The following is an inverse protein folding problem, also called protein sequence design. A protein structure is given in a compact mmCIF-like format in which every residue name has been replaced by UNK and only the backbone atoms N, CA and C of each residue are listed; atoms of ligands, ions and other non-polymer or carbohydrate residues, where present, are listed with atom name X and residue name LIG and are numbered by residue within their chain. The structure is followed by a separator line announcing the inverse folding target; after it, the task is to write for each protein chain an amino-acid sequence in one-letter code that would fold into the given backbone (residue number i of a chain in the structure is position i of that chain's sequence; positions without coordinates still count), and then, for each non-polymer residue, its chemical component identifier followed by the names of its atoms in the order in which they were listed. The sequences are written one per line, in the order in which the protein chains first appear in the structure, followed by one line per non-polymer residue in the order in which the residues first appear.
data_IF_606180712157
#
_entry.id   IF_606180712157
#
_cell.length_a   1.000
_cell.length_b   1.000
_cell.length_c   1.000
_cell.angle_alpha   90.00
_cell.angle_beta   90.00
_cell.angle_gamma   90.00
#
_symmetry.space_group_name_H-M   'P 1'
#
loop_
_entity.id
_entity.type
_entity.pdbx_description
1 polymer ?
#
# COMPACT_ATOMS: atom_id res chain seq x y z
N UNK A 1 14.72 26.10 22.66
CA UNK A 1 14.24 26.36 21.19
C UNK A 1 13.58 25.26 20.31
N UNK A 2 11.90 25.52 20.26
CA UNK A 2 11.16 24.24 19.43
C UNK A 2 11.79 24.80 17.83
N UNK A 3 11.98 23.89 16.94
CA UNK A 3 11.88 24.08 16.30
C UNK A 3 10.56 24.03 15.08
N UNK A 4 10.32 25.08 14.94
CA UNK A 4 9.00 25.63 14.00
C UNK A 4 9.36 24.35 12.71
N UNK A 5 8.81 23.01 12.33
CA UNK A 5 9.61 22.25 11.37
C UNK A 5 8.07 23.02 10.40
N UNK A 6 8.55 23.60 9.33
CA UNK A 6 7.81 24.11 8.38
C UNK A 6 7.05 22.92 7.61
N UNK A 7 5.78 22.83 7.77
CA UNK A 7 5.13 21.46 7.08
C UNK A 7 5.24 21.16 6.22
N UNK A 8 5.00 19.88 5.55
CA UNK A 8 5.65 19.72 4.25
C UNK A 8 4.53 20.28 3.20
N UNK A 9 4.77 20.98 2.34
CA UNK A 9 4.15 21.25 1.38
C UNK A 9 5.00 20.72 -0.46
N UNK A 10 3.19 19.38 -0.75
CA UNK A 10 3.94 19.21 -2.00
C UNK A 10 4.22 20.15 -2.85
N UNK A 11 5.60 20.07 -4.04
CA UNK A 11 5.87 21.16 -4.94
C UNK A 11 4.63 20.80 -6.23
N UNK A 12 4.11 22.27 -6.67
CA UNK A 12 3.28 22.41 -6.94
C UNK A 12 2.92 22.11 -8.87
N UNK A 13 4.29 21.79 -9.44
CA UNK A 13 4.78 21.36 -10.67
C UNK A 13 5.10 19.76 -10.45
N UNK A 14 4.45 19.19 -9.94
CA UNK A 14 4.79 17.69 -9.46
C UNK A 14 4.03 16.31 -10.30
N UNK A 15 3.06 17.29 -11.01
CA UNK A 15 2.62 16.54 -12.36
C UNK A 15 3.22 17.06 -13.73
N UNK A 16 3.61 17.91 -13.76
CA UNK A 16 4.26 18.67 -15.12
C UNK A 16 5.24 17.48 -15.77
N UNK A 17 5.79 16.50 -15.33
CA UNK A 17 6.55 15.95 -15.68
C UNK A 17 6.49 14.52 -15.62
N UNK A 18 5.50 13.84 -15.06
CA UNK A 18 5.30 12.58 -14.88
C UNK A 18 4.22 12.18 -15.91
N UNK A 19 4.42 11.00 -16.80
CA UNK A 19 3.78 10.37 -17.59
C UNK A 19 2.53 9.38 -16.83
N UNK A 20 1.19 9.40 -17.24
CA UNK A 20 0.49 8.70 -16.69
C UNK A 20 -0.31 8.01 -17.84
N UNK A 21 -0.86 6.72 -17.33
CA UNK A 21 -1.29 6.08 -18.51
C UNK A 21 -1.94 5.19 -17.47
N UNK A 22 -3.46 4.77 -18.36
CA UNK A 22 -4.74 3.91 -17.38
C UNK A 22 -4.48 2.09 -17.44
N UNK A 23 -4.64 1.98 -16.42
CA UNK A 23 -4.92 0.15 -16.33
C UNK A 23 -5.72 -0.45 -16.80
N UNK A 24 -5.01 -0.84 -18.51
CA UNK A 24 -6.35 -1.69 -19.27
C UNK A 24 -7.53 -0.65 -19.47
N UNK A 25 -8.64 -1.33 -19.48
CA UNK A 25 -9.76 -1.00 -19.39
C UNK A 25 -10.68 -0.22 -18.24
N UNK A 26 -9.69 -0.04 -17.41
CA UNK A 26 -10.09 0.97 -15.80
C UNK A 26 -10.23 2.36 -15.90
N UNK A 27 -10.60 2.95 -14.96
CA UNK A 27 -10.66 4.06 -14.33
C UNK A 27 -9.27 4.51 -13.48
N UNK A 28 -9.00 3.72 -13.53
CA UNK A 28 -7.40 3.60 -12.58
C UNK A 28 -6.28 3.96 -13.72
N UNK A 29 -5.78 5.31 -13.42
CA UNK A 29 -4.64 6.18 -13.66
C UNK A 29 -3.18 6.06 -12.93
N UNK A 30 -2.33 5.16 -13.62
CA UNK A 30 -1.00 5.24 -13.17
C UNK A 30 0.10 5.67 -13.71
N UNK A 31 1.05 6.00 -12.71
CA UNK A 31 2.35 7.16 -12.90
C UNK A 31 3.11 6.09 -14.05
N UNK A 32 3.68 6.38 -14.33
CA UNK A 32 5.00 5.48 -15.37
C UNK A 32 6.01 4.51 -14.45
N UNK A 33 5.69 5.46 -13.02
CA UNK A 33 6.88 4.79 -12.44
C UNK A 33 6.19 4.96 -11.06
N UNK A 34 6.12 3.73 -9.97
CA UNK A 34 5.70 3.64 -8.98
C UNK A 34 6.90 2.93 -7.85
N UNK A 35 6.42 4.05 -6.82
CA UNK A 35 7.40 3.40 -5.37
C UNK A 35 7.08 2.13 -4.57
N UNK A 36 7.96 1.34 -4.88
CA UNK A 36 7.82 0.07 -4.13
C UNK A 36 8.22 -0.06 -2.76
N UNK A 37 7.80 -0.16 -1.52
CA UNK A 37 8.17 -0.51 -0.02
C UNK A 37 9.19 -1.81 0.27
N UNK A 38 9.12 -2.51 -0.21
CA UNK A 38 9.66 -3.80 0.29
C UNK A 38 11.38 -3.14 0.84
N UNK A 39 11.88 -2.52 0.52
CA UNK A 39 13.20 -2.39 0.89
C UNK A 39 13.41 -0.64 1.50
N UNK A 40 14.29 -0.57 2.46
CA UNK A 40 14.65 0.65 3.33
C UNK A 40 13.04 1.52 3.89
N UNK A 41 12.14 0.93 3.89
CA UNK A 41 11.07 1.41 4.79
C UNK A 41 10.58 0.58 5.76
N UNK A 42 10.99 -0.30 6.01
CA UNK A 42 10.99 -1.60 7.92
C UNK A 42 12.02 -0.71 9.22
N UNK A 43 11.61 -1.57 9.89
CA UNK A 43 11.94 -1.11 11.23
C UNK A 43 13.25 -1.07 11.49
N UNK A 44 13.91 -1.37 10.65
CA UNK A 44 15.79 -1.48 10.53
C UNK A 44 16.34 -0.28 9.87
N UNK A 45 15.05 0.70 9.10
CA UNK A 45 15.65 1.24 8.64
C UNK A 45 16.12 2.91 9.02
N UNK A 46 16.44 3.90 8.32
CA UNK A 46 16.44 5.01 8.49
C UNK A 46 14.82 5.67 8.14
N UNK A 47 14.18 6.16 9.02
CA UNK A 47 12.68 6.67 9.31
C UNK A 47 12.58 8.11 8.21
N UNK A 48 13.85 9.07 8.77
CA UNK A 48 14.04 10.33 8.37
C UNK A 48 14.26 10.18 6.62
N UNK A 49 15.26 9.51 6.23
CA UNK A 49 15.24 8.92 4.98
C UNK A 49 14.39 8.54 4.18
N UNK A 50 13.57 7.64 4.59
CA UNK A 50 12.57 6.48 4.02
C UNK A 50 11.39 7.95 4.22
N UNK A 51 10.82 8.99 5.06
CA UNK A 51 10.67 9.59 4.82
C UNK A 51 10.78 10.67 3.79
N UNK A 52 11.79 11.32 3.42
CA UNK A 52 12.39 12.09 2.43
C UNK A 52 11.98 11.48 0.92
N UNK A 53 12.47 10.25 0.90
CA UNK A 53 12.22 9.26 -0.39
C UNK A 53 10.74 9.52 -0.81
N UNK A 54 10.01 9.45 0.27
CA UNK A 54 8.15 9.10 0.12
C UNK A 54 8.03 10.79 -0.57
N UNK A 55 8.47 11.85 -0.26
CA UNK A 55 8.40 12.91 -0.30
C UNK A 55 8.92 13.74 -1.34
N UNK A 56 9.85 13.28 -2.24
CA UNK A 56 10.84 13.57 -3.12
C UNK A 56 10.21 12.20 -4.28
N UNK A 57 9.58 11.35 -3.96
CA UNK A 57 8.46 10.71 -5.15
C UNK A 57 7.71 11.40 -5.35
N UNK A 58 6.26 11.63 -4.34
CA UNK A 58 5.57 12.37 -4.99
C UNK A 58 5.81 14.01 -5.37
N UNK A 59 6.76 14.24 -4.68
CA UNK A 59 7.26 15.49 -5.61
C UNK A 59 7.65 15.65 -6.94
N UNK A 60 7.94 14.39 -7.38
CA UNK A 60 8.63 13.99 -8.64
C UNK A 60 7.49 13.51 -9.74
N UNK A 61 6.18 13.51 -9.41
CA UNK A 61 4.73 12.82 -9.58
C UNK A 61 4.43 11.41 -9.66
N UNK A 62 5.44 10.78 -8.58
CA UNK A 62 4.96 9.07 -8.72
C UNK A 62 3.68 9.26 -7.56
N UNK A 63 2.56 8.85 -8.03
CA UNK A 63 1.20 9.11 -6.89
C UNK A 63 1.09 7.36 -6.63
N UNK A 64 1.34 6.53 -7.12
CA UNK A 64 1.52 5.35 -6.60
C UNK A 64 2.63 4.40 -5.67
N UNK A 65 1.97 4.07 -4.27
CA UNK A 65 3.05 3.63 -3.62
C UNK A 65 2.91 2.22 -3.04
N UNK A 66 3.53 1.34 -3.31
CA UNK A 66 3.54 -0.32 -3.33
C UNK A 66 3.45 -0.89 -2.07
N UNK A 67 2.99 -1.38 -1.25
CA UNK A 67 2.67 -2.21 0.22
C UNK A 67 2.59 -3.82 -0.03
N UNK A 68 3.23 -4.16 0.65
CA UNK A 68 2.53 -5.52 1.31
C UNK A 68 2.70 -6.07 3.09
N UNK A 69 1.82 -6.69 3.23
CA UNK A 69 1.50 -6.69 4.39
C UNK A 69 2.79 -7.29 5.51
N UNK A 70 3.48 -8.26 4.55
CA UNK A 70 5.01 -8.83 5.12
C UNK A 70 6.19 -7.70 5.01
N UNK A 71 6.17 -6.33 4.40
CA UNK A 71 7.17 -5.68 3.66
C UNK A 71 7.95 -5.58 4.93
N UNK A 72 9.30 -4.95 5.16
CA UNK A 72 10.13 -4.04 6.49
C UNK A 72 11.28 -5.82 6.51
N UNK A 73 11.81 -5.57 6.83
CA UNK A 73 11.85 -6.35 7.96
C UNK A 73 11.59 -5.37 9.67
N UNK A 74 10.76 -5.61 10.62
CA UNK A 74 9.94 -7.02 10.51
C UNK A 74 8.61 -6.89 9.73
N UNK A 75 8.13 -8.32 9.18
CA UNK A 75 6.83 -8.03 8.78
C UNK A 75 5.68 -6.95 9.43
N UNK A 76 4.99 -5.90 8.50
CA UNK A 76 4.03 -5.27 8.70
C UNK A 76 4.70 -3.97 9.07
N UNK A 77 6.21 -3.85 9.43
CA UNK A 77 6.99 -2.77 10.17
C UNK A 77 6.83 -1.74 8.51
N UNK A 78 6.73 -1.58 7.49
CA UNK A 78 6.94 -1.03 6.19
C UNK A 78 5.35 0.20 6.51
N UNK A 79 4.54 -0.95 6.17
CA UNK A 79 3.04 -0.37 6.73
C UNK A 79 3.03 0.43 7.82
N UNK A 80 2.98 0.14 8.63
CA UNK A 80 3.39 0.90 9.52
C UNK A 80 4.01 2.49 10.14
N UNK A 81 5.19 2.12 9.17
CA UNK A 81 6.01 3.34 8.74
C UNK A 81 5.43 4.60 7.98
N UNK A 82 4.76 3.58 6.98
CA UNK A 82 4.25 4.32 5.79
C UNK A 82 3.23 4.89 6.54
N UNK A 83 2.26 4.47 7.22
CA UNK A 83 1.10 5.15 7.26
C UNK A 83 1.97 6.23 8.62
N UNK A 84 2.85 6.41 9.54
CA UNK A 84 3.15 7.29 10.02
C UNK A 84 3.94 8.67 8.99
N UNK A 85 4.40 8.47 8.52
CA UNK A 85 4.75 9.10 7.18
C UNK A 85 3.53 10.11 6.45
N UNK A 86 2.54 9.17 6.24
CA UNK A 86 1.38 9.94 5.34
C UNK A 86 0.79 10.78 6.43
N UNK A 87 0.25 10.13 8.01
CA UNK A 87 -0.31 10.98 8.85
C UNK A 87 0.75 12.77 9.13
N UNK A 88 1.86 12.40 9.32
CA UNK A 88 2.55 13.65 9.33
C UNK A 88 2.88 14.52 8.63
N UNK A 89 2.72 13.77 7.15
CA UNK A 89 3.08 14.53 5.72
C UNK A 89 2.45 14.92 4.55
N UNK A 90 1.29 14.32 5.01
CA UNK A 90 0.04 14.00 3.77
C UNK A 90 -1.06 14.19 3.84
N UNK A 91 -1.34 14.70 5.03
CA UNK A 91 -3.20 15.24 5.24
C UNK A 91 -3.29 15.98 4.58
N UNK A 92 -4.35 15.71 3.53
CA UNK A 92 -5.32 16.27 2.68
C UNK A 92 -5.23 15.61 1.13
N UNK A 93 -4.18 15.19 1.09
CA UNK A 93 -3.67 14.11 0.09
C UNK A 93 -3.77 13.23 -0.45
N UNK A 94 -5.09 12.53 0.71
CA UNK A 94 -5.15 11.17 0.40
C UNK A 94 -6.05 10.66 -1.05
N UNK A 95 -6.68 11.30 -1.64
CA UNK A 95 -7.09 11.52 -3.10
C UNK A 95 -6.19 11.56 -4.04
N UNK A 96 -5.50 12.01 -3.76
CA UNK A 96 -4.09 12.11 -5.13
C UNK A 96 -3.04 10.74 -4.98
N UNK A 97 -3.39 10.15 -4.11
CA UNK A 97 -2.46 9.02 -4.01
C UNK A 97 -3.39 7.27 -4.16
N UNK A 98 -2.13 7.12 -5.26
CA UNK A 98 -2.63 5.51 -5.26
C UNK A 98 -2.05 4.68 -4.74
N UNK A 99 -2.06 3.81 -3.10
CA UNK A 99 -1.84 3.01 -2.51
C UNK A 99 -2.19 1.42 -2.16
N UNK A 100 -0.88 0.85 -3.07
CA UNK A 100 -1.84 -0.65 -3.16
C UNK A 100 -1.22 -1.43 -1.71
N UNK A 101 -1.56 -2.69 -1.11
CA UNK A 101 -1.28 -3.57 -0.11
C UNK A 101 -1.24 -4.92 -0.57
N UNK A 102 -0.99 -5.92 -0.06
CA UNK A 102 -0.68 -7.24 -0.75
C UNK A 102 -0.94 -8.41 0.47
N UNK A 103 -1.84 -9.37 0.80
CA UNK A 103 -1.85 -10.23 1.44
C UNK A 103 -1.56 -11.89 1.07
N UNK A 104 -1.05 -13.04 1.57
CA UNK A 104 -0.37 -14.21 1.28
C UNK A 104 0.66 -14.85 1.96
N UNK A 105 1.97 -14.14 2.10
CA UNK A 105 2.65 -14.28 2.71
C UNK A 105 2.11 -14.64 4.51
N UNK A 106 3.12 -15.38 5.05
CA UNK A 106 3.23 -15.80 6.51
C UNK A 106 3.48 -14.47 7.45
N UNK A 107 2.04 -14.06 8.02
CA UNK A 107 2.11 -13.42 9.34
C UNK A 107 2.20 -13.46 10.52
N UNK A 108 1.09 -14.74 10.95
CA UNK A 108 1.10 -15.35 12.26
C UNK A 108 1.26 -16.67 12.21
N UNK A 109 1.30 -17.57 13.05
CA UNK A 109 1.79 -18.47 13.61
C UNK A 109 -0.16 -19.35 13.41
N UNK A 110 0.02 -20.37 12.58
CA UNK A 110 -0.82 -21.75 12.31
C UNK A 110 -1.66 -21.44 11.24
N UNK A 111 -2.60 -22.80 10.41
CA UNK A 111 -3.08 -22.65 9.14
C UNK A 111 -3.58 -21.67 8.39
N UNK A 112 -4.26 -20.62 9.29
CA UNK A 112 -4.43 -19.32 8.24
C UNK A 112 -3.33 -18.05 8.28
N UNK A 113 -1.88 -18.30 8.95
CA UNK A 113 -1.63 -17.61 8.62
C UNK A 113 -0.99 -16.93 7.74
N UNK A 114 -0.69 -17.26 6.19
CA UNK A 114 -0.37 -17.28 5.27
C UNK A 114 -0.55 -17.85 4.21
N UNK A 115 -1.64 -17.65 3.56
CA UNK A 115 -2.45 -18.51 2.24
C UNK A 115 -3.13 -17.38 1.52
N UNK A 116 -3.97 -18.22 0.84
CA UNK A 116 -5.08 -17.05 -0.13
C UNK A 116 -6.20 -17.62 0.07
N UNK A 117 -6.69 -18.40 1.23
CA UNK A 117 -7.83 -18.14 1.61
C UNK A 117 -8.67 -17.05 2.01
N UNK A 118 -9.80 -17.30 1.91
CA UNK A 118 -11.06 -15.57 2.05
C UNK A 118 -10.76 -15.09 3.59
N UNK A 119 -10.28 -16.97 4.58
CA UNK A 119 -10.40 -15.93 5.88
C UNK A 119 -8.98 -15.39 5.94
N UNK A 120 -8.06 -15.43 5.42
CA UNK A 120 -6.65 -14.78 5.46
C UNK A 120 -7.08 -13.86 4.69
N UNK A 121 -7.23 -13.78 3.27
CA UNK A 121 -7.67 -12.47 2.63
C UNK A 121 -8.05 -11.05 3.95
N UNK A 122 -9.53 -11.39 4.29
CA UNK A 122 -10.39 -11.10 4.90
C UNK A 122 -9.98 -10.48 6.47
N UNK A 123 -9.03 -11.06 7.37
CA UNK A 123 -8.27 -10.49 8.40
C UNK A 123 -7.35 -9.68 7.87
N UNK A 124 -6.31 -10.18 6.71
CA UNK A 124 -5.10 -9.26 6.65
C UNK A 124 -5.55 -8.07 6.02
N UNK A 125 -6.36 -7.41 5.41
CA UNK A 125 -6.79 -6.33 5.02
C UNK A 125 -6.78 -5.83 6.04
N UNK A 126 -8.14 -6.31 7.09
CA UNK A 126 -8.21 -5.24 8.16
C UNK A 126 -6.77 -4.90 9.47
N UNK A 127 -5.98 -6.10 9.32
CA UNK A 127 -4.95 -5.76 9.73
C UNK A 127 -4.03 -4.60 8.87
N UNK A 128 -3.84 -4.61 7.56
CA UNK A 128 -2.94 -3.33 7.20
C UNK A 128 -3.77 -2.44 7.21
N UNK A 129 -5.49 -1.96 6.99
CA UNK A 129 -6.09 -0.94 7.30
C UNK A 129 -5.64 -0.38 8.66
N UNK A 130 -5.54 -1.40 9.57
CA UNK A 130 -4.96 -0.87 10.91
C UNK A 130 -3.65 -0.77 11.36
N UNK A 131 -2.59 -0.89 10.61
CA UNK A 131 -1.19 -0.32 10.54
C UNK A 131 -1.01 0.43 9.64
N UNK A 132 -1.49 0.84 8.72
CA UNK A 132 -1.55 2.06 7.75
C UNK A 132 -2.29 3.40 8.20
N UNK A 133 -3.20 3.09 9.15
CA UNK A 133 -4.38 3.84 9.74
C UNK A 133 -5.25 4.52 8.21
N UNK A 134 -5.27 3.72 7.38
CA UNK A 134 -6.02 4.22 6.34
C UNK A 134 -7.44 3.61 6.07
N UNK A 135 -8.44 3.58 5.84
CA UNK A 135 -10.01 3.81 5.63
C UNK A 135 -10.10 2.36 4.09
N UNK A 136 -9.55 2.50 3.21
CA UNK A 136 -9.10 1.70 2.48
C UNK A 136 -8.05 2.01 1.43
N UNK A 137 -7.59 0.90 0.63
CA UNK A 137 -6.37 1.01 -0.11
C UNK A 137 -6.96 1.08 -1.75
N UNK A 138 -6.43 1.47 -2.73
CA UNK A 138 -6.59 1.99 -4.08
C UNK A 138 -7.08 0.64 -4.51
N UNK A 139 -5.79 -0.42 -4.35
CA UNK A 139 -5.63 -1.89 -4.83
C UNK A 139 -4.99 -2.79 -3.53
N UNK A 140 -5.74 -3.65 -3.65
CA UNK A 140 -5.74 -4.68 -2.44
C UNK A 140 -5.10 -6.01 -3.83
N UNK A 141 -4.25 -6.70 -3.49
CA UNK A 141 -3.43 -7.60 -4.10
C UNK A 141 -3.65 -9.23 -3.42
N UNK A 142 -4.10 -10.41 -3.90
CA UNK A 142 -3.52 -11.90 -3.55
C UNK A 142 -2.02 -11.51 -3.39
N UNK A 143 -1.47 -11.51 -3.09
CA UNK A 143 0.36 -12.14 -3.47
C UNK A 143 0.49 -12.66 -4.03
N UNK A 144 0.06 -13.96 -3.35
CA UNK A 144 0.52 -15.07 -4.15
C UNK A 144 -0.41 -16.43 -4.36
N UNK A 145 -0.17 -17.30 -5.60
CA UNK A 145 -1.25 -18.49 -5.51
C UNK A 145 -0.81 -19.44 -4.53
N UNK A 146 -1.41 -20.61 -3.47
CA UNK A 146 -0.70 -21.14 -2.34
C UNK A 146 -0.96 -22.46 -3.06
N UNK A 147 -1.56 -22.72 -3.95
CA UNK A 147 -1.52 -24.13 -4.78
C UNK A 147 -2.35 -24.67 -4.23
N UNK A 148 -3.33 -24.09 -3.50
CA UNK A 148 -4.47 -25.53 -2.38
C UNK A 148 -5.67 -24.65 -2.62
N UNK A 149 -5.33 -23.50 -2.54
CA UNK A 149 -6.98 -22.39 -2.09
C UNK A 149 -7.69 -22.60 -3.40
N UNK A 150 -9.00 -22.69 -3.74
CA UNK A 150 -9.43 -22.71 -5.32
C UNK A 150 -9.36 -21.13 -5.56
N UNK A 151 -9.18 -20.53 -6.88
CA UNK A 151 -9.12 -19.34 -6.97
C UNK A 151 -10.52 -19.14 -6.70
N UNK A 152 -11.39 -19.35 -7.52
CA UNK A 152 -12.72 -18.75 -6.96
C UNK A 152 -13.02 -18.43 -5.35
N UNK A 153 -12.55 -19.23 -4.21
CA UNK A 153 -12.50 -18.46 -3.15
C UNK A 153 -11.98 -17.70 -3.04
N UNK A 154 -10.49 -17.30 -3.70
CA UNK A 154 -9.57 -15.95 -3.37
C UNK A 154 -10.32 -14.76 -4.21
N UNK A 155 -10.91 -15.38 -5.59
CA UNK A 155 -11.78 -14.13 -6.28
C UNK A 155 -12.66 -13.49 -5.67
N UNK A 156 -13.92 -14.52 -5.19
CA UNK A 156 -14.79 -14.30 -4.36
C UNK A 156 -14.26 -13.02 -3.01
N UNK A 157 -13.36 -13.64 -2.43
CA UNK A 157 -13.14 -12.71 -1.32
C UNK A 157 -12.22 -11.11 -1.54
N UNK A 158 -11.47 -11.28 -2.68
CA UNK A 158 -11.15 -9.87 -3.34
C UNK A 158 -12.79 -8.94 -3.57
N UNK A 159 -13.03 -9.67 -4.25
CA UNK A 159 -14.80 -8.94 -4.86
C UNK A 159 -15.77 -8.59 -3.60
N UNK A 160 -16.14 -9.36 -2.54
CA UNK A 160 -16.13 -8.79 -1.45
C UNK A 160 -15.76 -7.72 -0.49
N UNK A 161 -14.31 -7.64 -0.35
CA UNK A 161 -13.57 -6.69 -0.31
C UNK A 161 -13.50 -5.49 -1.01
N UNK A 162 -13.93 -5.45 -2.00
CA UNK A 162 -14.51 -3.82 -2.79
C UNK A 162 -16.01 -3.33 -2.58
N UNK A 163 -16.68 -4.78 -2.44
CA UNK A 163 -17.92 -4.23 -2.29
C UNK A 163 -18.38 -3.99 -0.39
N UNK A 164 -17.55 -4.19 0.17
CA UNK A 164 -17.35 -3.38 1.43
C UNK A 164 -16.55 -2.35 1.90
N UNK A 165 -16.01 -1.44 0.67
CA UNK A 165 -15.20 -0.42 0.37
C UNK A 165 -13.91 -0.44 0.89
N UNK A 166 -13.21 -1.31 1.47
CA UNK A 166 -12.19 -1.65 2.10
C UNK A 166 -10.54 -1.45 0.39
N UNK A 167 -10.97 -1.44 -0.25
CA UNK A 167 -10.45 -1.47 -1.52
C UNK A 167 -11.32 -1.06 -2.88
N UNK A 168 -10.53 -0.26 -3.63
CA UNK A 168 -11.66 0.30 -4.85
C UNK A 168 -11.67 -0.64 -5.77
N UNK A 169 -9.82 -1.17 -6.28
CA UNK A 169 -9.52 -1.96 -6.97
C UNK A 169 -9.00 -3.31 -6.20
N UNK A 170 -8.96 -4.68 -7.11
CA UNK A 170 -8.40 -5.84 -6.30
C UNK A 170 -6.97 -6.10 -8.00
N UNK A 171 -6.38 -6.86 -7.42
CA UNK A 171 -5.45 -8.06 -8.44
C UNK A 171 -4.67 -8.71 -7.63
N UNK A 172 -3.98 -9.58 -8.88
CA UNK A 172 -3.40 -10.85 -8.52
C UNK A 172 -2.02 -10.54 -8.53
N UNK A 173 -0.64 -11.76 -7.96
CA UNK A 173 0.68 -11.00 -8.01
C UNK A 173 0.65 -12.34 -8.09
N UNK A 174 2.27 -12.91 -8.43
CA UNK A 174 2.65 -14.17 -8.59
C UNK A 174 3.46 -14.85 -7.64
#
# INVERSE_FOLDING_TARGET
VKRNSMKYQPSADRYSKMQYKYCGNSGLLLPRISLGLWHNFGSVDDFGVATDMIKYAFDSGVTHFDLANNYGPVPGSAEINFGKILKENFQGYRDELIISSKAGHEMWNGPYGGNSSRKNLMASIDQSLCRTGLDYFDIFYSHRYDGVTPVEETMQALIDIVKQGKALYVGISK
#
